data_IF_579279030511
#
_entry.id   IF_579279030511
#
_cell.length_a   1.000
_cell.length_b   1.000
_cell.length_c   1.000
_cell.angle_alpha   90.00
_cell.angle_beta   90.00
_cell.angle_gamma   90.00
#
_symmetry.space_group_name_H-M   'P 1'
#
loop_
_entity.id
_entity.type
_entity.pdbx_description
1 polymer ?
#
# COMPACT_ATOMS: atom_id res chain seq x y z
N UNK A 1 62.73 61.34 17.43
CA UNK A 1 61.92 61.40 16.46
C UNK A 1 61.32 60.56 16.95
N UNK A 2 60.52 59.92 18.71
CA UNK A 2 59.93 58.91 19.11
C UNK A 2 58.39 58.99 20.24
N UNK A 3 57.69 59.80 18.99
CA UNK A 3 56.83 60.26 20.49
C UNK A 3 55.12 60.51 19.37
N UNK A 4 55.15 59.49 18.27
CA UNK A 4 54.02 59.72 17.67
C UNK A 4 53.73 58.13 17.51
N UNK A 5 54.59 57.11 17.59
CA UNK A 5 54.60 55.98 17.24
C UNK A 5 53.14 54.69 18.43
N UNK A 6 53.88 55.37 19.69
CA UNK A 6 53.12 54.48 20.68
C UNK A 6 51.41 55.38 20.94
N UNK A 7 50.77 56.84 20.70
CA UNK A 7 49.77 56.69 20.12
C UNK A 7 48.55 56.59 19.34
N UNK A 8 49.30 55.46 18.53
CA UNK A 8 48.64 55.09 17.05
C UNK A 8 48.39 53.34 17.35
N UNK A 9 49.26 52.57 17.85
CA UNK A 9 49.05 51.52 18.56
C UNK A 9 47.98 50.97 19.56
N UNK A 10 47.87 52.31 20.37
CA UNK A 10 46.79 52.01 21.57
C UNK A 10 45.28 52.71 21.13
N UNK A 11 45.28 53.54 20.17
CA UNK A 11 43.82 53.81 19.44
C UNK A 11 43.40 52.62 18.55
N UNK A 12 44.14 51.87 18.11
CA UNK A 12 44.00 50.55 17.25
C UNK A 12 43.32 49.30 18.08
N UNK A 13 44.10 49.09 19.37
CA UNK A 13 43.70 47.95 20.03
C UNK A 13 42.59 48.64 20.70
N UNK A 14 42.56 50.02 21.05
CA UNK A 14 40.57 50.75 21.49
C UNK A 14 39.76 50.49 20.63
N UNK A 15 40.02 50.75 19.25
CA UNK A 15 38.74 50.24 18.31
C UNK A 15 38.42 48.97 17.92
N UNK A 16 39.59 47.95 18.39
CA UNK A 16 39.49 46.49 18.11
C UNK A 16 38.51 46.00 19.41
N UNK A 17 38.81 46.47 20.31
CA UNK A 17 38.16 45.90 21.66
C UNK A 17 36.73 46.59 21.24
N UNK A 18 36.21 47.71 21.05
CA UNK A 18 35.21 48.52 21.17
C UNK A 18 34.44 47.76 19.78
N UNK A 19 35.09 47.12 18.76
CA UNK A 19 34.23 46.35 17.60
C UNK A 19 33.91 45.17 17.98
N UNK A 20 34.53 44.32 19.20
CA UNK A 20 33.81 43.45 19.73
C UNK A 20 33.10 43.33 20.55
N UNK A 21 33.23 44.10 21.34
CA UNK A 21 31.92 44.40 22.60
C UNK A 21 30.55 45.33 21.84
N UNK A 22 30.81 45.37 20.86
CA UNK A 22 29.32 45.96 20.31
C UNK A 22 29.09 44.94 19.51
N UNK A 23 29.67 43.93 18.86
CA UNK A 23 29.13 42.33 18.24
C UNK A 23 28.55 42.05 19.18
N UNK A 24 28.92 41.46 20.23
CA UNK A 24 28.50 40.79 21.38
C UNK A 24 27.21 41.10 21.83
N UNK A 25 27.05 42.58 22.07
CA UNK A 25 26.23 43.08 22.64
C UNK A 25 24.87 42.64 21.54
N UNK A 26 24.85 43.06 20.48
CA UNK A 26 23.91 42.77 19.30
C UNK A 26 23.85 41.69 19.49
N UNK A 27 24.88 40.44 19.60
CA UNK A 27 24.34 38.99 19.36
C UNK A 27 23.16 38.63 20.88
N UNK A 28 23.52 38.86 21.91
CA UNK A 28 22.88 39.26 23.00
C UNK A 28 21.40 39.96 22.75
N UNK A 29 21.62 40.86 22.22
CA UNK A 29 19.95 40.77 22.11
C UNK A 29 19.12 40.64 21.04
N UNK A 30 19.43 39.87 20.05
CA UNK A 30 19.13 38.87 18.87
C UNK A 30 18.76 37.25 19.45
N UNK A 31 19.40 37.18 20.59
CA UNK A 31 19.10 35.77 21.24
C UNK A 31 17.94 36.07 22.50
N UNK A 32 17.90 37.05 23.02
CA UNK A 32 16.75 37.59 24.07
C UNK A 32 15.54 37.79 22.91
N UNK A 33 15.40 38.36 22.23
CA UNK A 33 14.12 38.89 21.24
C UNK A 33 13.36 37.51 20.51
N UNK A 34 14.83 36.62 19.88
CA UNK A 34 14.61 34.97 19.85
C UNK A 34 13.51 34.02 20.66
N UNK A 35 13.93 34.49 22.09
CA UNK A 35 13.63 33.59 23.05
C UNK A 35 12.09 34.29 23.67
N UNK A 36 11.75 35.51 23.30
CA UNK A 36 10.43 36.34 23.58
C UNK A 36 9.64 35.50 22.81
N UNK A 37 10.00 35.74 21.48
CA UNK A 37 9.02 34.69 20.02
C UNK A 37 9.04 33.56 20.44
N UNK A 38 9.70 32.79 21.26
CA UNK A 38 9.22 31.21 21.36
C UNK A 38 8.47 31.55 22.31
N UNK A 39 8.16 32.09 23.85
CA UNK A 39 7.63 31.96 24.66
C UNK A 39 6.37 32.91 23.86
N UNK A 40 6.42 33.35 23.41
CA UNK A 40 5.20 34.29 22.96
C UNK A 40 4.40 33.11 21.97
N UNK A 41 5.13 32.65 21.19
CA UNK A 41 4.41 31.48 20.18
C UNK A 41 3.94 30.34 20.75
N UNK A 42 4.43 30.01 22.30
CA UNK A 42 3.82 29.24 23.16
C UNK A 42 2.60 29.67 23.19
N UNK A 43 2.17 30.62 24.16
CA UNK A 43 1.23 31.21 24.41
C UNK A 43 0.14 31.26 23.60
N UNK A 44 0.64 31.78 22.39
CA UNK A 44 -0.35 31.96 21.04
C UNK A 44 -1.12 30.03 20.76
N UNK A 45 0.20 29.45 20.74
CA UNK A 45 -0.17 28.08 20.34
C UNK A 45 -1.39 27.30 21.56
N UNK A 46 -0.70 27.81 22.56
CA UNK A 46 -1.90 27.64 24.22
C UNK A 46 -3.26 27.96 23.93
N UNK A 47 -3.14 28.68 23.27
CA UNK A 47 -4.20 30.27 22.91
C UNK A 47 -5.16 29.36 21.77
N UNK A 48 -4.56 28.52 21.24
CA UNK A 48 -5.00 27.87 19.89
C UNK A 48 -4.81 29.59 18.38
N UNK A 49 -3.98 30.23 19.02
CA UNK A 49 -3.78 31.63 17.84
C UNK A 49 -3.55 30.84 16.47
N UNK A 50 -3.50 31.71 15.41
CA UNK A 50 -3.06 31.43 14.36
C UNK A 50 -1.78 31.96 14.08
N UNK A 51 -0.96 33.04 14.83
CA UNK A 51 0.15 33.72 14.63
C UNK A 51 0.95 32.55 15.70
N UNK A 52 1.15 31.69 16.14
CA UNK A 52 2.02 30.67 16.87
C UNK A 52 3.13 30.00 15.88
N UNK A 53 2.87 30.04 14.48
CA UNK A 53 4.20 29.11 13.71
C UNK A 53 4.83 30.21 13.59
N UNK A 54 4.00 31.98 13.12
CA UNK A 54 5.16 32.84 13.01
C UNK A 54 5.94 33.28 14.04
N UNK A 55 5.08 33.21 15.26
CA UNK A 55 5.87 33.71 16.02
C UNK A 55 7.30 32.85 16.90
N UNK A 56 7.31 31.21 16.42
CA UNK A 56 8.03 30.13 16.60
C UNK A 56 9.26 30.22 15.42
N UNK A 57 8.55 30.82 13.86
CA UNK A 57 9.76 31.28 13.01
C UNK A 57 10.83 32.38 13.36
N UNK A 58 9.81 33.18 14.22
CA UNK A 58 11.45 33.95 14.48
C UNK A 58 11.99 33.46 15.89
N UNK A 59 11.51 32.41 16.34
CA UNK A 59 12.03 32.21 17.65
C UNK A 59 13.71 31.59 16.65
N UNK A 60 13.87 31.20 15.63
CA UNK A 60 14.60 30.57 15.04
C UNK A 60 16.23 30.86 15.16
N UNK A 61 16.13 31.92 15.09
CA UNK A 61 17.20 32.99 15.19
C UNK A 61 17.96 32.83 16.59
N UNK A 62 17.49 31.83 17.92
CA UNK A 62 18.09 32.04 19.05
C UNK A 62 18.92 31.00 18.74
N UNK A 63 20.13 31.12 19.67
CA UNK A 63 21.86 30.53 18.80
C UNK A 63 21.37 28.67 19.28
N UNK A 64 20.70 28.11 20.51
CA UNK A 64 20.68 26.93 20.88
C UNK A 64 19.20 26.50 20.36
N UNK A 65 17.98 27.39 21.09
CA UNK A 65 17.06 27.18 20.87
C UNK A 65 16.39 26.59 19.01
N UNK A 66 17.14 27.13 18.13
CA UNK A 66 16.56 27.40 16.61
C UNK A 66 15.38 25.95 16.47
N UNK A 67 16.67 24.72 16.59
CA UNK A 67 15.74 23.25 16.53
C UNK A 67 14.31 23.41 17.68
N UNK A 68 14.14 23.48 18.49
CA UNK A 68 13.01 23.30 19.35
C UNK A 68 12.40 24.66 18.78
N UNK A 69 12.34 25.66 18.50
CA UNK A 69 11.53 26.40 17.53
C UNK A 69 11.11 25.99 16.55
N UNK A 70 11.94 25.47 15.40
CA UNK A 70 10.98 24.76 14.77
C UNK A 70 10.58 23.72 14.64
N UNK A 71 10.78 23.07 15.20
CA UNK A 71 9.77 21.92 16.01
C UNK A 71 8.77 22.52 16.41
N UNK A 72 8.08 23.39 17.49
CA UNK A 72 7.31 24.09 17.25
C UNK A 72 5.95 24.63 16.43
N UNK A 73 6.92 24.92 15.83
CA UNK A 73 6.42 25.58 14.67
C UNK A 73 5.87 24.47 13.61
N UNK A 74 6.28 23.35 13.59
CA UNK A 74 5.66 21.72 12.78
C UNK A 74 4.34 21.77 13.62
N UNK A 75 4.50 21.60 14.73
CA UNK A 75 3.68 21.26 15.25
C UNK A 75 2.35 22.17 15.20
N UNK A 76 2.58 23.79 15.68
CA UNK A 76 1.58 24.86 15.56
C UNK A 76 0.84 24.36 13.78
N UNK A 77 1.61 24.12 12.91
CA UNK A 77 1.30 23.90 11.72
C UNK A 77 0.43 22.44 11.28
N UNK A 78 0.59 21.29 12.09
CA UNK A 78 0.20 20.36 11.95
C UNK A 78 -1.54 20.58 12.88
N UNK A 79 -1.69 21.15 13.78
CA UNK A 79 -3.14 21.98 14.37
C UNK A 79 -4.25 22.34 13.29
N UNK A 80 -3.46 23.03 11.91
CA UNK A 80 -3.98 23.42 11.05
C UNK A 80 -3.65 22.24 9.89
N UNK A 81 -4.85 21.43 9.67
CA UNK A 81 -5.14 20.26 8.95
C UNK A 81 -5.09 20.59 7.64
N UNK A 82 -4.67 21.32 6.64
CA UNK A 82 -4.53 21.85 5.64
C UNK A 82 -2.51 21.89 5.36
N UNK A 83 -1.74 22.25 6.44
CA UNK A 83 -0.61 22.62 6.03
C UNK A 83 0.39 21.24 6.55
N UNK A 84 0.04 20.15 6.51
CA UNK A 84 0.83 18.61 6.29
C UNK A 84 2.03 19.11 5.69
N UNK A 85 2.41 19.42 4.85
CA UNK A 85 3.77 19.94 3.80
C UNK A 85 5.02 21.36 4.56
N UNK A 86 4.16 21.63 5.03
CA UNK A 86 4.63 23.18 5.68
C UNK A 86 5.44 22.75 7.03
N UNK A 87 4.38 22.00 7.96
CA UNK A 87 4.82 21.39 9.02
C UNK A 87 5.68 20.31 9.06
N UNK A 88 6.13 19.35 7.61
CA UNK A 88 7.14 18.66 7.34
C UNK A 88 8.16 19.03 7.11
N UNK A 89 8.09 20.40 6.44
CA UNK A 89 9.80 21.26 6.53
C UNK A 89 9.99 21.96 7.48
N UNK A 90 9.08 22.08 8.73
CA UNK A 90 9.62 23.24 10.31
C UNK A 90 10.55 21.93 10.74
N UNK A 91 9.86 20.29 10.69
CA UNK A 91 10.48 19.83 11.13
C UNK A 91 11.69 19.10 10.58
N UNK A 92 11.93 19.30 9.54
CA UNK A 92 13.22 19.43 8.58
C UNK A 92 13.82 20.19 9.49
N UNK A 93 13.69 21.03 9.50
CA UNK A 93 14.26 22.22 10.04
C UNK A 93 14.98 22.17 11.43
N UNK A 94 14.09 21.54 11.77
CA UNK A 94 14.37 21.05 13.58
C UNK A 94 14.87 20.10 13.70
N UNK A 95 15.43 18.51 12.60
CA UNK A 95 15.92 17.57 13.21
C UNK A 95 17.54 18.28 12.28
N UNK A 96 17.74 19.33 11.80
CA UNK A 96 19.16 19.75 10.89
C UNK A 96 19.75 21.00 11.84
N UNK A 97 18.35 21.55 12.35
CA UNK A 97 19.34 22.40 14.00
C UNK A 97 19.57 21.40 15.01
N UNK A 98 18.88 20.49 15.29
CA UNK A 98 18.84 19.98 16.73
C UNK A 98 20.14 19.64 17.71
N UNK A 99 20.66 19.75 18.14
CA UNK A 99 21.66 18.84 19.29
C UNK A 99 21.33 18.21 19.72
N UNK A 100 20.10 17.60 19.96
CA UNK A 100 19.28 16.35 20.43
C UNK A 100 19.30 15.56 20.15
N UNK A 101 19.31 14.25 19.95
CA UNK A 101 18.49 12.78 19.39
C UNK A 101 16.90 13.18 19.90
N UNK A 102 16.68 12.98 21.28
CA UNK A 102 15.14 13.27 21.65
C UNK A 102 14.61 13.92 20.71
N UNK A 103 14.80 15.08 20.66
CA UNK A 103 13.91 16.15 19.55
C UNK A 103 14.12 15.93 18.20
N UNK A 104 15.44 15.02 17.45
CA UNK A 104 15.23 14.54 16.66
C UNK A 104 14.60 13.35 16.02
N UNK A 105 14.11 12.92 17.19
CA UNK A 105 12.94 11.59 17.29
C UNK A 105 11.78 11.77 17.31
N UNK A 106 11.37 12.74 18.02
CA UNK A 106 10.18 13.59 17.88
C UNK A 106 9.79 14.58 16.75
N UNK A 107 10.77 15.02 16.33
CA UNK A 107 10.23 15.58 14.80
C UNK A 107 10.25 14.09 13.47
N UNK A 108 11.19 13.11 13.78
CA UNK A 108 10.67 12.09 12.63
C UNK A 108 9.70 11.49 13.02
N UNK A 109 8.96 11.63 14.24
CA UNK A 109 7.77 10.78 14.50
C UNK A 109 6.61 11.55 14.03
N UNK A 110 6.71 13.08 14.09
CA UNK A 110 5.73 14.14 13.72
C UNK A 110 5.51 13.92 12.12
N UNK A 111 7.06 13.90 11.36
CA UNK A 111 7.20 13.91 10.04
C UNK A 111 5.97 12.48 9.78
N UNK A 112 5.97 11.36 10.34
CA UNK A 112 5.30 10.10 10.05
C UNK A 112 3.72 9.93 10.28
N UNK A 113 3.38 10.84 11.67
CA UNK A 113 2.14 11.66 12.22
C UNK A 113 1.77 11.85 10.39
N UNK A 114 2.18 13.01 9.91
CA UNK A 114 1.58 14.08 8.78
C UNK A 114 2.05 12.86 8.07
N UNK A 115 2.47 12.00 7.49
CA UNK A 115 2.28 11.21 6.46
C UNK A 115 1.16 9.70 6.02
N UNK A 116 0.94 9.64 8.11
CA UNK A 116 0.36 8.62 8.01
C UNK A 116 -1.28 9.47 7.61
N UNK A 117 -1.53 10.54 8.16
CA UNK A 117 -2.90 11.56 7.66
C UNK A 117 -3.06 11.34 6.23
N UNK A 118 -1.66 11.57 5.63
CA UNK A 118 -1.86 11.90 4.28
C UNK A 118 -1.99 10.45 3.50
N UNK A 119 -1.95 8.97 4.03
CA UNK A 119 -2.08 7.98 3.59
C UNK A 119 -1.19 7.46 2.84
N UNK A 120 0.32 7.93 2.85
CA UNK A 120 1.36 7.70 2.47
C UNK A 120 2.19 6.67 3.46
N UNK A 121 1.35 5.61 3.18
CA UNK A 121 2.17 4.87 4.06
C UNK A 121 3.65 4.61 4.40
N UNK A 122 4.00 4.29 2.65
CA UNK A 122 5.51 3.91 2.64
C UNK A 122 6.51 5.11 3.63
N UNK A 123 6.23 6.59 3.40
CA UNK A 123 7.17 7.49 3.97
C UNK A 123 6.51 7.51 5.13
N UNK A 124 5.50 7.35 5.64
CA UNK A 124 5.63 7.40 7.44
C UNK A 124 6.27 6.24 7.88
N UNK A 125 6.29 4.99 7.13
CA UNK A 125 7.08 3.37 7.79
C UNK A 125 8.67 4.19 7.76
N UNK A 126 9.10 4.80 6.83
CA UNK A 126 10.36 5.57 6.96
C UNK A 126 10.60 6.64 7.91
N UNK A 127 9.90 7.41 8.16
CA UNK A 127 10.07 8.42 9.00
C UNK A 127 9.82 7.53 10.65
N UNK A 128 8.82 6.78 10.91
CA UNK A 128 9.15 6.48 12.02
C UNK A 128 10.31 5.58 12.81
N UNK A 129 10.66 4.74 11.42
CA UNK A 129 11.76 4.02 11.60
C UNK A 129 13.00 5.14 11.93
N UNK A 130 13.28 6.37 11.35
CA UNK A 130 14.20 7.05 12.10
C UNK A 130 13.86 8.12 12.77
N UNK A 131 12.56 7.80 13.51
CA UNK A 131 12.60 8.17 14.75
C UNK A 131 13.27 7.37 15.81
N UNK A 132 13.00 6.29 15.92
CA UNK A 132 13.07 5.08 16.19
C UNK A 132 14.86 4.57 16.07
N UNK A 133 15.64 4.98 15.20
CA UNK A 133 17.21 5.17 14.72
C UNK A 133 17.90 6.04 16.19
N UNK A 134 16.79 7.81 15.80
CA UNK A 134 16.92 8.60 16.75
C UNK A 134 17.20 8.10 18.45
N UNK A 135 15.89 7.92 18.51
CA UNK A 135 15.51 7.09 19.94
C UNK A 135 15.11 6.02 20.06
N UNK A 136 15.18 5.02 20.33
CA UNK A 136 15.49 3.83 20.43
C UNK A 136 13.80 3.24 21.52
N UNK A 137 13.90 4.35 22.45
CA UNK A 137 12.90 4.25 23.65
C UNK A 137 11.39 5.13 23.03
N UNK A 138 11.67 5.50 21.53
CA UNK A 138 10.34 6.38 21.56
C UNK A 138 8.97 5.64 21.57
N UNK A 139 8.97 5.10 22.62
CA UNK A 139 7.01 4.49 22.60
C UNK A 139 5.80 4.74 21.33
N UNK A 140 5.91 6.15 21.73
CA UNK A 140 5.02 6.34 20.34
C UNK A 140 5.26 6.37 18.77
N UNK A 141 6.72 6.38 18.50
CA UNK A 141 7.01 6.28 17.21
C UNK A 141 6.92 4.68 17.07
N UNK A 142 6.68 3.87 17.96
CA UNK A 142 7.39 2.41 17.80
C UNK A 142 5.56 2.13 17.62
N UNK A 143 4.60 2.35 18.53
CA UNK A 143 3.29 1.89 18.07
C UNK A 143 3.08 2.43 16.47
N UNK A 144 3.43 3.87 16.55
CA UNK A 144 2.73 4.31 15.00
C UNK A 144 3.38 3.54 13.83
N UNK A 145 4.64 2.79 14.31
CA UNK A 145 5.76 2.10 12.89
C UNK A 145 4.57 0.32 12.93
N UNK A 146 4.19 0.13 14.28
CA UNK A 146 3.79 -1.07 14.08
C UNK A 146 1.93 -0.71 13.37
N UNK A 147 1.33 0.20 13.87
CA UNK A 147 0.13 1.12 13.10
C UNK A 147 0.41 1.05 11.46
N UNK A 148 1.20 1.47 11.08
CA UNK A 148 1.39 1.89 9.40
C UNK A 148 1.93 0.66 9.20
N UNK A 149 2.44 0.02 9.38
CA UNK A 149 2.83 -1.53 9.00
C UNK A 149 1.54 -2.29 8.80
N UNK A 150 0.69 -2.30 9.73
CA UNK A 150 -0.35 -3.31 9.85
C UNK A 150 -1.51 -2.57 8.52
N UNK A 151 -1.56 -1.33 8.47
CA UNK A 151 -2.69 -1.06 7.57
C UNK A 151 -2.19 -1.51 6.18
N UNK A 152 -0.69 -1.35 6.23
CA UNK A 152 0.57 -1.35 4.60
C UNK A 152 -0.41 -3.48 4.38
N UNK A 153 0.00 -3.87 5.54
CA UNK A 153 -0.41 -5.60 4.98
C UNK A 153 -1.87 -6.15 4.91
N UNK A 154 -2.67 -4.98 5.65
CA UNK A 154 -4.31 -5.00 5.00
C UNK A 154 -4.61 -4.36 3.69
N UNK A 155 -3.70 -3.38 3.39
CA UNK A 155 -3.82 -3.06 2.07
C UNK A 155 -3.16 -4.44 0.81
N UNK A 156 -2.28 -4.50 1.17
CA UNK A 156 -1.62 -6.05 0.36
C UNK A 156 -2.94 -7.40 0.32
N UNK A 157 -3.17 -7.24 1.65
CA UNK A 157 -4.15 -8.69 1.66
C UNK A 157 -5.60 -8.36 0.80
N UNK A 158 -5.61 -7.36 1.06
CA UNK A 158 -7.36 -6.99 -0.08
C UNK A 158 -6.96 -6.54 -1.48
N UNK A 159 -5.60 -6.33 -1.78
CA UNK A 159 -4.99 -6.59 -3.19
C UNK A 159 -4.88 -7.74 -3.53
N UNK A 160 -4.87 -8.81 -3.06
CA UNK A 160 -4.57 -10.08 -3.06
C UNK A 160 -5.41 -10.96 -3.03
N UNK A 161 -6.31 -10.33 -2.31
CA UNK A 161 -7.85 -10.89 -2.36
C UNK A 161 -8.68 -10.93 -3.89
N UNK A 162 -8.21 -9.31 -4.14
CA UNK A 162 -9.24 -8.86 -5.44
C UNK A 162 -8.75 -9.68 -6.66
N UNK A 163 -7.12 -9.56 -6.34
CA UNK A 163 -6.35 -10.65 -7.82
C UNK A 163 -6.79 -11.82 -7.71
N UNK A 164 -7.17 -12.43 -6.27
CA UNK A 164 -7.69 -13.94 -6.56
C UNK A 164 -9.22 -14.30 -6.95
N UNK A 165 -10.18 -13.30 -6.75
CA UNK A 165 -11.53 -13.68 -7.30
C UNK A 165 -11.56 -12.84 -9.13
N UNK A 166 -10.56 -11.79 -9.72
CA UNK A 166 -10.34 -11.64 -10.51
C UNK A 166 -10.22 -13.22 -11.76
N UNK A 167 -9.54 -13.94 -10.94
CA UNK A 167 -8.67 -14.90 -11.69
C UNK A 167 -9.92 -15.89 -11.72
N UNK A 168 -10.44 -15.91 -10.69
CA UNK A 168 -11.93 -17.31 -10.44
C UNK A 168 -13.04 -16.55 -11.40
N UNK A 169 -13.16 -15.19 -11.31
CA UNK A 169 -14.12 -14.90 -12.64
C UNK A 169 -13.65 -15.34 -13.99
N UNK A 170 -12.11 -15.13 -14.52
CA UNK A 170 -11.65 -15.35 -15.59
C UNK A 170 -11.73 -17.10 -15.78
N UNK A 171 -11.47 -17.70 -14.66
CA UNK A 171 -11.45 -19.40 -14.81
C UNK A 171 -12.96 -19.69 -15.35
N UNK A 172 -14.04 -18.97 -14.08
CA UNK A 172 -15.59 -20.03 -14.54
C UNK A 172 -15.78 -19.43 -15.97
N UNK A 173 -15.66 -18.07 -16.66
CA UNK A 173 -15.94 -17.64 -18.01
C UNK A 173 -15.24 -18.55 -18.75
N UNK A 174 -13.86 -18.93 -18.80
CA UNK A 174 -13.84 -20.34 -19.49
C UNK A 174 -14.08 -21.07 -19.64
N UNK A 175 -14.41 -22.04 -18.33
CA UNK A 175 -15.58 -22.89 -17.91
C UNK A 175 -16.59 -23.21 -18.69
N UNK A 176 -17.12 -21.68 -18.76
CA UNK A 176 -18.11 -21.81 -19.80
C UNK A 176 -18.35 -21.32 -21.15
N UNK A 177 -17.32 -20.83 -21.59
CA UNK A 177 -17.24 -20.89 -22.57
C UNK A 177 -16.58 -22.38 -23.71
N UNK A 178 -15.80 -23.24 -22.75
CA UNK A 178 -15.51 -24.55 -23.02
C UNK A 178 -17.12 -25.26 -22.96
N UNK A 179 -17.81 -25.20 -21.99
CA UNK A 179 -18.93 -25.76 -21.94
C UNK A 179 -19.81 -25.82 -23.20
N UNK A 180 -19.92 -24.45 -23.89
CA UNK A 180 -20.75 -23.76 -24.68
C UNK A 180 -20.29 -24.05 -26.22
N UNK A 181 -19.17 -24.66 -26.15
CA UNK A 181 -18.47 -25.11 -27.18
C UNK A 181 -18.20 -26.54 -27.56
N UNK A 182 -18.12 -27.16 -26.08
CA UNK A 182 -19.14 -28.63 -26.28
C UNK A 182 -20.42 -28.71 -27.05
N UNK A 183 -21.04 -28.45 -26.25
CA UNK A 183 -22.65 -28.40 -26.55
C UNK A 183 -22.81 -28.29 -28.12
N UNK A 184 -22.14 -27.09 -28.76
CA UNK A 184 -22.08 -26.71 -30.42
C UNK A 184 -22.04 -27.78 -31.03
N UNK A 185 -20.41 -28.77 -30.37
CA UNK A 185 -19.90 -29.99 -31.25
C UNK A 185 -21.18 -30.81 -31.32
N UNK A 186 -21.50 -31.19 -29.91
CA UNK A 186 -22.22 -32.15 -29.96
C UNK A 186 -23.54 -31.80 -30.80
N UNK A 187 -24.43 -30.71 -30.66
CA UNK A 187 -25.75 -30.46 -31.56
C UNK A 187 -25.36 -30.66 -33.00
N UNK A 188 -23.71 -30.72 -33.36
CA UNK A 188 -23.22 -30.77 -34.95
C UNK A 188 -23.30 -32.38 -35.07
N UNK A 189 -22.78 -33.03 -34.11
CA UNK A 189 -22.82 -34.41 -34.13
C UNK A 189 -23.90 -34.76 -34.20
N UNK A 190 -25.37 -34.84 -33.51
CA UNK A 190 -26.44 -35.19 -33.55
C UNK A 190 -26.70 -34.74 -34.81
N UNK A 191 -26.94 -33.34 -35.27
CA UNK A 191 -27.46 -33.32 -36.70
C UNK A 191 -27.07 -34.04 -37.72
N UNK A 192 -25.65 -34.18 -37.36
CA UNK A 192 -25.05 -35.25 -38.82
C UNK A 192 -25.64 -36.69 -38.71
N UNK A 193 -25.32 -37.14 -37.35
CA UNK A 193 -26.18 -38.74 -37.10
C UNK A 193 -27.25 -38.63 -37.80
N UNK A 194 -28.30 -37.45 -37.78
CA UNK A 194 -29.59 -37.27 -38.13
C UNK A 194 -29.83 -37.46 -39.85
N UNK A 195 -28.70 -36.75 -40.40
CA UNK A 195 -28.87 -37.00 -41.83
C UNK A 195 -28.22 -38.06 -42.45
N UNK A 196 -27.18 -38.96 -41.17
CA UNK A 196 -27.13 -40.31 -42.10
C UNK A 196 -28.22 -41.27 -42.05
N UNK A 197 -28.82 -40.90 -40.99
CA UNK A 197 -30.10 -41.59 -40.85
C UNK A 197 -30.83 -41.57 -41.59
N UNK A 198 -31.32 -40.28 -42.23
CA UNK A 198 -32.32 -40.12 -43.16
C UNK A 198 -31.92 -41.02 -45.03
N UNK A 199 -30.33 -40.97 -44.92
CA UNK A 199 -29.87 -41.28 -46.15
C UNK A 199 -30.03 -43.08 -46.46
N UNK A 200 -29.45 -43.71 -44.72
CA UNK A 200 -30.05 -44.76 -44.94
C UNK A 200 -31.09 -45.32 -45.18
N UNK A 201 -32.37 -44.67 -44.45
CA UNK A 201 -33.57 -45.14 -44.63
C UNK A 201 -34.17 -44.94 -46.40
N UNK A 202 -33.21 -43.21 -46.13
CA UNK A 202 -33.79 -43.64 -48.39
C UNK A 202 -32.99 -45.00 -49.07
N UNK A 203 -31.89 -44.85 -48.75
CA UNK A 203 -31.45 -46.19 -49.48
C UNK A 203 -31.67 -47.84 -48.99
N UNK A 204 -32.38 -47.81 -47.91
CA UNK A 204 -33.45 -48.72 -47.77
C UNK A 204 -34.68 -48.93 -48.70
N UNK A 205 -35.05 -48.12 -48.59
CA UNK A 205 -36.13 -47.59 -49.15
C UNK A 205 -35.82 -47.99 -50.77
N UNK A 206 -34.88 -47.37 -51.74
CA UNK A 206 -34.67 -47.87 -53.15
C UNK A 206 -34.28 -49.15 -53.01
N UNK A 207 -33.61 -50.04 -51.92
CA UNK A 207 -33.51 -51.37 -52.29
C UNK A 207 -34.71 -51.89 -52.43
N UNK A 208 -35.68 -52.13 -51.58
CA UNK A 208 -36.84 -52.29 -51.45
C UNK A 208 -38.02 -52.68 -52.58
N UNK A 209 -37.70 -50.96 -53.30
CA UNK A 209 -38.08 -50.82 -54.25
C UNK A 209 -37.24 -51.19 -55.59
N UNK A 210 -36.15 -52.00 -55.54
CA UNK A 210 -36.19 -52.49 -56.49
C UNK A 210 -36.17 -54.12 -56.37
N UNK A 211 -36.10 -54.53 -54.66
CA UNK A 211 -36.18 -56.18 -54.53
C UNK A 211 -38.28 -56.34 -54.94
N UNK A 212 -39.04 -55.34 -54.75
CA UNK A 212 -40.81 -55.17 -55.21
C UNK A 212 -40.18 -55.13 -56.67
N UNK A 213 -39.46 -54.84 -57.48
CA UNK A 213 -39.76 -55.00 -58.72
C UNK A 213 -39.08 -55.91 -59.52
N UNK A 214 -38.08 -57.33 -58.65
CA UNK A 214 -38.03 -58.47 -59.30
C UNK A 214 -39.10 -59.85 -58.26
N UNK A 215 -39.06 -59.09 -56.79
CA UNK A 215 -40.61 -59.96 -56.98
C UNK A 215 -41.92 -59.53 -57.80
N UNK A 216 -42.15 -58.31 -58.16
CA UNK A 216 -43.20 -58.48 -59.52
C UNK A 216 -42.40 -59.10 -61.09
N UNK A 217 -41.04 -59.23 -60.97
CA UNK A 217 -40.93 -60.57 -61.97
C UNK A 217 -41.15 -61.94 -61.80
N UNK A 218 -41.15 -62.61 -60.69
CA UNK A 218 -41.21 -63.60 -60.59
C UNK A 218 -42.44 -63.67 -59.88
N UNK A 219 -43.19 -62.90 -59.46
CA UNK A 219 -45.04 -63.37 -59.32
C UNK A 219 -45.53 -62.77 -60.19
N UNK A 220 -45.30 -62.53 -61.68
CA UNK A 220 -46.17 -63.28 -62.81
C UNK A 220 -46.15 -64.54 -62.88
N UNK A 221 -46.25 -65.31 -62.09
CA UNK A 221 -46.21 -67.05 -61.67
C UNK A 221 -46.86 -67.05 -60.25
N UNK A 222 -47.61 -66.45 -59.41
CA UNK A 222 -48.99 -66.88 -58.81
C UNK A 222 -49.34 -66.00 -58.39
N UNK A 223 -51.08 -66.00 -58.13
CA UNK A 223 -52.36 -65.48 -57.48
C UNK A 223 -52.06 -65.19 -55.96
N UNK A 224 -53.30 -64.09 -55.32
CA UNK A 224 -53.64 -63.92 -54.20
C UNK A 224 -53.16 -64.39 -52.67
N UNK A 225 -52.96 -63.53 -52.04
CA UNK A 225 -53.39 -62.99 -50.63
C UNK A 225 -52.98 -61.70 -49.88
N UNK A 226 -54.17 -61.71 -49.68
CA UNK A 226 -54.05 -60.33 -48.53
C UNK A 226 -52.80 -60.00 -47.02
N UNK A 227 -52.68 -59.12 -46.77
CA UNK A 227 -53.18 -58.38 -45.58
C UNK A 227 -52.34 -57.01 -45.31
N UNK A 228 -52.67 -56.30 -45.23
CA UNK A 228 -52.25 -54.89 -44.47
C UNK A 228 -51.54 -54.95 -43.42
N UNK A 229 -50.91 -54.24 -42.63
CA UNK A 229 -50.85 -53.59 -41.72
C UNK A 229 -49.23 -53.01 -41.19
N UNK A 230 -49.54 -51.15 -41.58
CA UNK A 230 -48.02 -50.18 -41.68
C UNK A 230 -48.95 -49.13 -41.01
N UNK A 231 -47.13 -48.85 -40.24
CA UNK A 231 -47.48 -47.76 -39.33
C UNK A 231 -48.15 -47.46 -38.05
N UNK A 232 -46.84 -47.00 -36.72
CA UNK A 232 -46.82 -45.99 -36.27
C UNK A 232 -45.82 -45.60 -34.88
N UNK A 233 -44.53 -45.46 -35.38
CA UNK A 233 -43.78 -45.17 -34.50
C UNK A 233 -43.74 -43.31 -34.56
N UNK A 234 -43.63 -42.98 -33.22
CA UNK A 234 -43.26 -41.83 -32.51
C UNK A 234 -43.95 -40.34 -32.99
N UNK A 235 -43.53 -39.72 -31.87
CA UNK A 235 -43.13 -38.33 -31.77
C UNK A 235 -43.67 -37.61 -30.79
N UNK A 236 -42.48 -37.40 -29.80
CA UNK A 236 -42.15 -36.75 -28.94
C UNK A 236 -43.05 -35.40 -27.82
N UNK A 237 -42.84 -35.51 -26.70
CA UNK A 237 -42.61 -34.01 -25.45
C UNK A 237 -43.50 -33.36 -25.97
N UNK A 238 -44.09 -32.90 -25.05
CA UNK A 238 -43.87 -31.99 -23.55
C UNK A 238 -44.88 -31.71 -22.52
N UNK A 239 -44.04 -31.39 -21.31
CA UNK A 239 -44.67 -30.49 -20.34
C UNK A 239 -45.56 -31.15 -18.62
N UNK A 240 -45.02 -31.32 -17.94
CA UNK A 240 -45.51 -30.70 -17.22
C UNK A 240 -44.38 -31.05 -15.68
N UNK A 241 -43.55 -30.20 -15.08
CA UNK A 241 -43.78 -29.59 -14.11
C UNK A 241 -43.96 -29.73 -12.53
N UNK A 242 -43.33 -29.42 -11.73
CA UNK A 242 -42.93 -29.50 -10.20
C UNK A 242 -43.82 -30.61 -9.23
N UNK A 243 -42.83 -30.55 -8.68
CA UNK A 243 -42.59 -30.21 -6.74
C UNK A 243 -41.50 -31.27 -6.24
N UNK A 244 -41.18 -30.03 -4.99
CA UNK A 244 -40.31 -30.63 -3.90
C UNK A 244 -38.75 -29.66 -4.01
N UNK A 245 -38.77 -28.57 -3.26
CA UNK A 245 -38.42 -28.55 -1.90
C UNK A 245 -37.15 -28.83 -1.12
N UNK A 246 -36.51 -28.17 -1.01
CA UNK A 246 -36.15 -27.30 0.67
C UNK A 246 -35.20 -28.83 0.96
N UNK A 247 -33.66 -28.53 1.31
CA UNK A 247 -32.53 -28.69 2.36
C UNK A 247 -31.61 -28.06 1.79
N UNK A 248 -30.83 -26.96 2.48
CA UNK A 248 -30.69 -26.45 4.21
C UNK A 248 -30.05 -25.23 4.07
N UNK A 249 -30.49 -24.24 4.27
CA UNK A 249 -30.06 -23.03 4.86
C UNK A 249 -29.11 -23.52 6.24
N UNK A 250 -27.96 -23.47 6.41
CA UNK A 250 -27.43 -23.58 7.83
C UNK A 250 -26.46 -23.11 7.42
N UNK A 251 -24.94 -22.26 7.52
CA UNK A 251 -23.68 -21.98 7.58
C UNK A 251 -23.99 -20.53 8.71
N UNK A 252 -23.43 -20.74 9.58
CA UNK A 252 -23.39 -19.88 10.65
C UNK A 252 -22.53 -18.34 10.69
N UNK A 253 -23.75 -17.13 10.76
CA UNK A 253 -22.68 -15.98 11.25
C UNK A 253 -22.29 -16.12 11.92
N UNK A 254 -20.89 -15.89 12.29
CA UNK A 254 -20.31 -15.75 13.87
C UNK A 254 -19.96 -14.09 13.26
N UNK A 255 -20.37 -13.77 14.50
CA UNK A 255 -20.15 -12.14 14.88
C UNK A 255 -19.02 -11.80 14.72
N UNK A 256 -18.72 -11.06 13.78
CA UNK A 256 -17.75 -10.31 13.11
C UNK A 256 -17.37 -9.69 14.42
N UNK A 257 -16.10 -9.90 15.15
CA UNK A 257 -15.33 -8.87 15.89
C UNK A 257 -15.24 -7.87 15.18
N UNK A 258 -15.54 -6.66 15.60
CA UNK A 258 -14.95 -5.07 15.26
C UNK A 258 -13.62 -5.09 15.99
N UNK A 259 -12.58 -5.69 15.49
CA UNK A 259 -11.24 -5.29 15.97
C UNK A 259 -10.51 -4.43 15.72
N UNK A 260 -11.00 -3.55 15.83
CA UNK A 260 -10.48 -1.60 16.12
C UNK A 260 -9.66 -1.22 16.51
N UNK A 261 -8.89 -2.71 18.04
CA UNK A 261 -7.53 -2.13 17.94
C UNK A 261 -6.60 -3.42 18.24
N UNK A 262 -5.65 -2.87 17.68
CA UNK A 262 -4.22 -4.08 17.49
C UNK A 262 -4.43 -4.95 18.84
N UNK A 263 -4.32 -5.70 19.26
CA UNK A 263 -3.46 -6.71 20.59
C UNK A 263 -2.29 -6.14 21.15
N UNK A 264 -2.12 -5.36 21.75
CA UNK A 264 -0.73 -5.16 22.69
C UNK A 264 0.86 -6.38 22.51
N UNK A 265 0.05 -7.58 22.14
CA UNK A 265 0.62 -8.77 22.08
C UNK A 265 1.16 -9.04 20.64
N UNK A 266 0.16 -8.98 19.32
CA UNK A 266 0.34 -8.77 18.22
C UNK A 266 1.28 -7.24 17.80
N UNK A 267 1.13 -6.28 18.38
CA UNK A 267 2.00 -5.02 18.38
C UNK A 267 3.96 -6.03 18.83
N UNK A 268 3.76 -6.32 19.79
CA UNK A 268 4.85 -6.67 20.27
C UNK A 268 5.47 -8.18 19.33
N UNK A 269 4.61 -8.60 18.94
CA UNK A 269 4.86 -9.87 17.74
C UNK A 269 5.80 -8.78 16.37
N UNK A 270 5.09 -7.75 16.18
CA UNK A 270 5.54 -7.42 14.19
C UNK A 270 6.71 -6.62 15.34
N UNK A 271 6.81 -5.95 15.92
CA UNK A 271 8.22 -5.39 16.45
C UNK A 271 9.17 -6.36 16.63
N UNK A 272 8.74 -7.04 17.03
CA UNK A 272 10.14 -8.09 17.45
C UNK A 272 10.20 -9.02 15.99
N UNK A 273 9.84 -8.71 15.65
CA UNK A 273 10.68 -9.74 13.60
C UNK A 273 11.08 -8.37 12.94
N UNK A 274 10.73 -6.95 13.69
CA UNK A 274 11.37 -5.89 13.02
C UNK A 274 12.83 -5.89 13.21
N UNK A 275 13.11 -5.70 15.13
CA UNK A 275 14.37 -5.69 15.56
C UNK A 275 15.01 -6.55 15.10
N UNK A 276 14.70 -7.63 14.59
CA UNK A 276 15.72 -8.92 14.50
C UNK A 276 16.13 -9.08 13.09
N UNK A 277 14.85 -7.94 12.53
CA UNK A 277 15.20 -8.06 10.81
C UNK A 277 16.83 -6.65 10.70
N UNK A 278 16.41 -5.44 11.95
CA UNK A 278 17.12 -4.27 11.80
C UNK A 278 18.48 -4.84 12.33
N UNK A 279 18.66 -5.52 13.30
CA UNK A 279 20.03 -5.99 13.44
C UNK A 279 20.50 -7.22 12.54
N UNK A 280 19.86 -7.70 12.06
CA UNK A 280 20.70 -8.65 10.83
C UNK A 280 21.06 -7.93 9.60
N UNK A 281 20.12 -6.35 9.18
CA UNK A 281 21.00 -5.24 8.36
C UNK A 281 21.97 -5.14 8.92
N UNK A 282 22.26 -4.69 10.25
CA UNK A 282 23.10 -3.69 10.58
C UNK A 282 24.11 -4.39 10.99
N UNK A 283 24.24 -6.02 11.03
CA UNK A 283 25.23 -6.75 11.18
C UNK A 283 25.78 -7.07 10.11
N UNK A 284 25.01 -7.01 8.94
CA UNK A 284 25.65 -7.24 7.33
C UNK A 284 26.56 -5.92 6.88
N UNK A 285 25.88 -4.49 7.26
CA UNK A 285 26.60 -3.29 6.75
C UNK A 285 27.76 -2.84 8.36
N UNK A 286 27.92 -3.50 8.88
CA UNK A 286 28.99 -3.66 10.09
C UNK A 286 30.59 -4.68 9.45
N UNK A 287 29.62 -5.57 8.71
CA UNK A 287 30.48 -6.94 8.22
C UNK A 287 30.90 -6.21 6.96
N UNK A 288 30.15 -5.32 6.29
CA UNK A 288 30.73 -4.62 5.03
C UNK A 288 31.69 -3.46 5.10
N UNK A 289 31.51 -3.09 5.65
CA UNK A 289 32.13 -1.57 6.49
C UNK A 289 33.93 -2.97 7.01
N UNK A 290 33.72 -3.77 7.53
CA UNK A 290 35.02 -4.08 8.02
C UNK A 290 35.89 -4.93 7.26
N UNK A 291 35.05 -5.46 6.10
CA UNK A 291 35.49 -6.35 4.87
C UNK A 291 36.02 -5.62 3.94
N UNK A 292 35.97 -3.99 3.55
CA UNK A 292 36.45 -2.90 3.09
C UNK A 292 37.65 -2.53 3.59
N UNK A 293 38.87 -3.88 3.15
CA UNK A 293 40.45 -3.91 3.14
C UNK A 293 41.24 -2.28 2.56
N UNK A 294 41.62 -1.57 4.09
CA UNK A 294 42.47 -0.18 3.61
C UNK A 294 43.70 -0.56 2.47
N UNK A 295 43.40 -0.38 1.13
CA UNK A 295 44.34 -0.10 0.53
C UNK A 295 45.18 0.81 1.08
N UNK A 296 46.30 0.38 1.51
CA UNK A 296 47.28 1.20 2.01
C UNK A 296 47.94 1.49 -0.28
N UNK A 297 47.43 2.63 0.37
CA UNK A 297 47.99 3.53 -1.11
C UNK A 297 49.43 3.82 -0.51
N UNK A 298 50.40 2.82 -1.68
CA UNK A 298 51.92 3.21 -1.29
C UNK A 298 52.06 4.20 -2.39
N UNK A 299 52.33 5.60 -1.92
CA UNK A 299 52.64 7.20 -2.60
C UNK A 299 53.61 6.72 -3.44
N UNK A 300 53.92 6.11 -4.91
CA UNK A 300 55.33 6.13 -5.74
C UNK A 300 55.46 8.04 -6.55
N UNK A 301 55.96 8.32 -5.25
CA UNK A 301 56.53 10.09 -6.43
C UNK A 301 57.32 10.16 -5.24
#
# INVERSE_FOLDING_TARGET
>A
MMKHAATRVSLACAMLALVTCFNCSWSQSEDYAAKASIIDGIRAFEAGEDRADSLFVLGERHSDLAGLSAYNAGRSLLEKSEAGQEARQAFQRAIKSASDQQLTSDAWHNIGNSLLMEQDLENAIEAYKSALRANPRNEAARYNLSYALRQQQDQQDQQDQQDQQDQQEQQEQQEQQDQQEQQDQQDQQDQQEQKQDQQDQQDQQDQQDQQDQQDQQDQQDQQDQEVQQDQQEQQDQQEQQDQQEQQQEQQEEQPQQVEGQISKEDMERILESLERGEEEVQAKLMKAKSQGKKKKIEKDW
#
